data_IF_228241119013
#
_entry.id   IF_228241119013
#
_cell.length_a   1.000
_cell.length_b   1.000
_cell.length_c   1.000
_cell.angle_alpha   90.00
_cell.angle_beta   90.00
_cell.angle_gamma   90.00
#
_symmetry.space_group_name_H-M   'P 1'
#
loop_
_entity.id
_entity.type
_entity.pdbx_description
1 polymer ?
#
# COMPACT_ATOMS: atom_id res chain seq x y z
N UNK A 1 17.37 10.43 31.35
CA UNK A 1 16.72 11.11 30.20
C UNK A 1 16.72 10.86 28.83
N UNK A 2 17.88 10.28 28.41
CA UNK A 2 17.51 10.07 26.79
C UNK A 2 16.61 8.73 26.34
N UNK A 3 16.65 7.60 27.04
CA UNK A 3 15.74 6.55 26.72
C UNK A 3 14.51 6.83 26.69
N UNK A 4 13.99 8.19 27.66
CA UNK A 4 12.65 8.43 28.05
C UNK A 4 12.20 9.08 27.05
N UNK A 5 13.19 10.00 26.33
CA UNK A 5 13.02 10.65 24.71
C UNK A 5 12.90 9.93 23.80
N UNK A 6 13.77 8.81 23.80
CA UNK A 6 13.32 7.66 22.71
C UNK A 6 12.10 7.28 22.47
N UNK A 7 11.75 6.72 23.85
CA UNK A 7 10.43 5.79 24.08
C UNK A 7 9.20 6.77 23.73
N UNK A 8 9.19 7.97 24.49
CA UNK A 8 8.25 9.18 23.72
C UNK A 8 7.90 9.47 21.86
N UNK A 9 9.16 9.60 21.72
CA UNK A 9 9.46 10.10 20.63
C UNK A 9 8.71 8.44 19.29
N UNK A 10 9.16 7.20 20.07
CA UNK A 10 8.41 5.91 18.97
C UNK A 10 7.18 5.78 19.44
N UNK A 11 6.33 5.72 20.47
CA UNK A 11 4.97 5.82 20.99
C UNK A 11 4.52 6.72 19.70
N UNK A 12 4.67 7.70 19.98
CA UNK A 12 4.05 8.91 19.19
C UNK A 12 3.99 8.20 18.08
N UNK A 13 5.68 7.95 16.98
CA UNK A 13 5.48 7.12 15.75
C UNK A 13 4.30 6.32 15.43
N UNK A 14 4.17 5.31 16.43
CA UNK A 14 3.50 4.52 16.40
C UNK A 14 1.65 4.96 16.63
N UNK A 15 1.76 5.64 17.66
CA UNK A 15 0.07 6.49 17.08
C UNK A 15 -0.10 7.23 16.22
N UNK A 16 0.90 7.79 15.04
CA UNK A 16 0.40 8.71 14.07
C UNK A 16 0.34 7.45 13.23
N UNK A 17 1.30 6.61 12.98
CA UNK A 17 0.75 5.55 12.02
C UNK A 17 -0.37 5.06 12.27
N UNK A 18 -0.72 4.39 13.36
CA UNK A 18 -2.43 3.40 13.77
C UNK A 18 -3.56 5.28 13.29
N UNK A 19 -2.86 6.18 13.56
CA UNK A 19 -4.08 7.36 12.80
C UNK A 19 -3.64 7.53 11.54
N UNK A 20 -3.04 7.21 10.84
CA UNK A 20 -3.01 7.27 9.33
C UNK A 20 -3.95 5.90 8.80
N UNK A 21 -3.50 4.89 9.41
CA UNK A 21 -4.15 3.74 9.37
C UNK A 21 -5.53 3.66 9.43
N UNK A 22 -6.21 4.26 10.44
CA UNK A 22 -7.87 4.85 10.57
C UNK A 22 -7.74 5.50 9.86
N UNK A 23 -7.45 6.97 9.47
CA UNK A 23 -7.34 7.94 8.58
C UNK A 23 -8.14 7.27 6.85
N UNK A 24 -7.04 6.07 6.61
CA UNK A 24 -7.35 5.24 5.20
C UNK A 24 -8.45 4.23 5.26
N UNK A 25 -8.30 3.35 6.32
CA UNK A 25 -9.74 2.44 6.72
C UNK A 25 -11.08 3.35 6.98
N UNK A 26 -11.42 4.60 7.14
CA UNK A 26 -12.66 5.26 7.56
C UNK A 26 -12.42 5.53 5.99
N UNK A 27 -11.87 6.34 5.30
CA UNK A 27 -11.86 6.52 3.87
C UNK A 27 -12.48 5.47 2.94
N UNK A 28 -11.86 4.43 3.10
CA UNK A 28 -12.13 3.00 2.26
C UNK A 28 -13.85 2.71 3.00
N UNK A 29 -14.44 2.63 3.93
CA UNK A 29 -15.12 2.20 4.35
C UNK A 29 -16.64 3.19 3.69
N UNK A 30 -15.99 4.44 3.79
CA UNK A 30 -17.11 5.52 3.31
C UNK A 30 -17.51 5.14 1.69
N UNK A 31 -16.87 4.46 1.03
CA UNK A 31 -16.99 3.95 -0.49
C UNK A 31 -17.64 2.66 -0.11
N UNK A 32 -17.12 1.79 0.36
CA UNK A 32 -17.80 0.47 0.64
C UNK A 32 -19.52 0.73 0.81
N UNK A 33 -20.17 1.35 1.87
CA UNK A 33 -21.08 2.11 1.78
C UNK A 33 -21.65 2.94 0.92
N UNK A 34 -21.40 3.70 0.16
CA UNK A 34 -21.54 4.31 -1.40
C UNK A 34 -21.75 2.94 -2.38
N UNK A 35 -21.45 1.70 -2.05
CA UNK A 35 -21.73 0.66 -2.92
C UNK A 35 -22.80 -0.20 -2.26
N UNK A 36 -23.51 0.54 -1.42
CA UNK A 36 -25.05 -0.09 -0.68
C UNK A 36 -25.99 0.31 -1.23
N UNK A 37 -25.91 2.06 -1.81
CA UNK A 37 -26.79 2.52 -2.50
C UNK A 37 -27.22 2.82 -4.12
N UNK A 38 -26.74 1.52 -4.68
CA UNK A 38 -26.75 1.42 -6.14
C UNK A 38 -28.14 1.61 -6.78
N UNK A 39 -29.32 1.09 -6.27
CA UNK A 39 -30.45 0.93 -6.21
C UNK A 39 -30.93 2.43 -6.27
N UNK A 40 -30.56 3.35 -5.46
CA UNK A 40 -31.06 4.53 -5.16
C UNK A 40 -30.02 5.50 -5.89
N UNK A 41 -29.74 5.84 -6.51
CA UNK A 41 -28.93 7.00 -7.49
C UNK A 41 -28.44 7.99 -6.80
N UNK A 42 -29.50 8.50 -6.32
CA UNK A 42 -29.69 10.00 -5.79
C UNK A 42 -28.68 10.19 -4.23
N UNK A 43 -28.81 9.00 -3.59
CA UNK A 43 -27.72 8.83 -2.40
C UNK A 43 -26.65 8.19 -2.83
N UNK A 44 -26.77 7.32 -4.04
CA UNK A 44 -25.06 6.76 -4.28
C UNK A 44 -24.35 8.22 -4.44
N UNK A 45 -24.70 9.09 -5.25
CA UNK A 45 -24.14 10.24 -5.76
C UNK A 45 -23.35 11.04 -4.79
N UNK A 46 -24.42 11.45 -3.32
CA UNK A 46 -23.94 12.20 -2.49
C UNK A 46 -22.96 11.32 -1.49
N UNK A 47 -22.92 10.18 -0.94
CA UNK A 47 -22.41 9.30 -0.56
C UNK A 47 -20.98 9.40 -1.29
N UNK A 48 -21.08 9.08 -2.73
CA UNK A 48 -19.52 8.95 -3.27
C UNK A 48 -19.26 10.45 -3.31
N UNK A 49 -19.75 11.42 -3.27
CA UNK A 49 -19.12 12.76 -3.14
C UNK A 49 -18.63 13.27 -2.09
N UNK A 50 -19.34 12.49 -1.02
CA UNK A 50 -18.78 12.87 0.46
C UNK A 50 -17.33 11.88 0.18
N UNK A 51 -17.33 10.67 0.18
CA UNK A 51 -16.35 9.69 -0.27
C UNK A 51 -15.10 10.28 -0.68
N UNK A 52 -15.12 11.01 -2.38
CA UNK A 52 -14.26 11.26 -2.85
C UNK A 52 -13.38 12.96 -2.18
N UNK A 53 -14.25 13.70 -1.53
CA UNK A 53 -13.79 14.54 -0.11
C UNK A 53 -12.84 14.03 0.97
N UNK A 54 -13.13 13.54 1.54
CA UNK A 54 -12.72 12.48 2.69
C UNK A 54 -11.75 12.15 2.12
N UNK A 55 -11.30 11.39 0.66
CA UNK A 55 -10.26 10.32 0.17
C UNK A 55 -9.16 11.54 -0.05
N UNK A 56 -9.48 12.86 -0.86
CA UNK A 56 -8.91 13.74 -1.25
C UNK A 56 -8.21 14.15 -0.10
N UNK A 57 -8.80 14.59 1.05
CA UNK A 57 -8.35 15.13 2.30
C UNK A 57 -7.40 14.33 3.18
N UNK A 58 -7.51 12.92 3.14
CA UNK A 58 -7.22 11.63 3.63
C UNK A 58 -5.09 11.94 2.73
N UNK A 59 -5.63 11.59 1.47
CA UNK A 59 -4.56 11.42 0.87
C UNK A 59 -3.62 13.00 0.66
N UNK A 60 -4.36 14.18 0.66
CA UNK A 60 -3.59 15.49 1.09
C UNK A 60 -2.76 15.38 2.50
N UNK A 61 -3.36 14.69 3.32
CA UNK A 61 -3.01 15.07 5.06
C UNK A 61 -1.78 13.81 5.09
N UNK A 62 -1.82 12.77 4.31
CA UNK A 62 -0.68 11.96 4.32
C UNK A 62 0.48 12.22 3.50
N UNK A 63 0.44 12.64 2.40
CA UNK A 63 1.35 12.92 1.16
C UNK A 63 1.99 14.39 2.09
N UNK A 64 1.19 15.24 2.39
CA UNK A 64 1.90 16.39 3.47
C UNK A 64 2.54 15.87 4.58
N UNK A 65 2.19 14.91 5.09
CA UNK A 65 2.70 14.39 6.31
C UNK A 65 4.46 13.60 5.43
N UNK A 66 3.62 13.09 4.87
CA UNK A 66 5.44 12.40 4.32
C UNK A 66 6.22 13.77 3.62
N UNK A 67 5.76 13.98 3.00
CA UNK A 67 6.45 15.67 2.48
C UNK A 67 7.43 16.28 3.68
N UNK A 68 6.62 16.62 4.65
CA UNK A 68 7.65 17.44 6.10
C UNK A 68 8.44 16.28 6.34
N UNK A 69 7.97 15.04 6.60
CA UNK A 69 9.06 14.28 6.60
C UNK A 69 10.61 13.96 6.15
N UNK A 70 10.27 14.07 4.80
CA UNK A 70 11.54 13.92 4.02
C UNK A 70 12.33 15.35 4.36
N UNK A 71 11.41 16.50 4.25
CA UNK A 71 11.79 17.88 4.37
C UNK A 71 13.06 18.14 5.88
N UNK A 72 12.08 17.33 6.96
CA UNK A 72 12.74 17.25 7.65
C UNK A 72 14.61 16.29 8.16
N UNK A 73 14.22 15.38 7.44
CA UNK A 73 15.18 13.89 7.66
C UNK A 73 15.08 13.16 6.40
N UNK A 74 16.00 13.14 5.38
CA UNK A 74 16.24 12.41 4.50
C UNK A 74 17.81 12.04 4.19
N UNK A 75 18.07 10.57 5.01
CA UNK A 75 19.40 10.39 4.66
C UNK A 75 19.70 9.38 3.62
N UNK A 76 18.52 8.54 2.86
CA UNK A 76 18.64 8.28 1.68
C UNK A 76 18.42 9.23 0.61
N UNK A 77 17.93 10.35 0.66
CA UNK A 77 17.65 10.91 -0.91
C UNK A 77 16.63 10.68 -1.44
N UNK A 78 15.87 10.53 -0.88
CA UNK A 78 14.29 10.02 -1.06
C UNK A 78 13.69 11.26 -1.97
N UNK A 79 13.08 11.33 -3.30
CA UNK A 79 13.05 12.47 -3.88
C UNK A 79 12.64 11.92 -5.27
N UNK A 80 12.39 13.15 -6.58
CA UNK A 80 11.62 12.89 -7.91
C UNK A 80 12.88 12.54 -8.67
N UNK A 81 13.13 11.12 -8.90
CA UNK A 81 13.78 10.89 -9.72
C UNK A 81 13.66 10.92 -11.56
N UNK A 82 14.58 10.90 -12.31
CA UNK A 82 14.02 10.94 -13.71
C UNK A 82 13.57 9.52 -14.66
N UNK A 83 12.90 9.43 -14.85
CA UNK A 83 12.43 7.75 -15.51
C UNK A 83 13.74 7.86 -16.92
N UNK A 84 14.22 6.97 -16.51
CA UNK A 84 15.35 6.26 -17.60
C UNK A 84 14.30 4.80 -18.47
N UNK A 85 15.19 4.49 -19.56
CA UNK A 85 14.94 3.33 -20.00
C UNK A 85 14.83 1.82 -19.20
N UNK A 86 15.96 2.53 -18.32
CA UNK A 86 17.08 1.30 -17.30
C UNK A 86 16.07 1.54 -16.57
N UNK A 87 15.18 2.58 -15.41
CA UNK A 87 14.90 1.94 -14.57
C UNK A 87 13.45 1.26 -14.90
N UNK A 88 12.52 1.93 -16.16
CA UNK A 88 11.88 1.53 -16.52
C UNK A 88 11.56 0.02 -16.29
N UNK A 89 12.84 -0.28 -17.21
CA UNK A 89 12.90 -1.95 -17.66
C UNK A 89 13.20 -2.50 -16.03
N UNK A 90 14.39 -2.06 -15.08
CA UNK A 90 14.27 -2.49 -13.76
C UNK A 90 12.92 -2.75 -13.21
N UNK A 91 11.63 -1.17 -13.28
CA UNK A 91 10.43 -1.55 -12.88
C UNK A 91 9.49 -2.99 -13.18
N UNK A 92 9.51 -3.25 -14.60
CA UNK A 92 8.90 -4.39 -15.35
C UNK A 92 9.88 -5.30 -15.21
N UNK A 93 10.95 -5.56 -15.03
CA UNK A 93 12.02 -7.00 -13.86
C UNK A 93 10.80 -7.12 -12.63
N UNK A 94 10.86 -5.90 -11.73
CA UNK A 94 10.37 -6.71 -10.23
C UNK A 94 8.67 -6.58 -10.79
N UNK A 95 7.58 -6.18 -11.81
CA UNK A 95 6.58 -6.00 -12.43
C UNK A 95 6.65 -7.93 -12.49
N UNK A 96 7.22 -8.27 -13.29
CA UNK A 96 6.93 -9.64 -13.63
C UNK A 96 7.57 -10.50 -12.32
N UNK A 97 8.12 -10.28 -11.81
CA UNK A 97 8.54 -11.01 -10.34
C UNK A 97 7.44 -11.26 -9.47
N UNK A 98 6.73 -10.05 -9.53
CA UNK A 98 5.10 -10.10 -8.66
C UNK A 98 4.46 -10.86 -9.42
N UNK A 99 4.23 -10.98 -10.79
CA UNK A 99 3.09 -11.42 -11.89
C UNK A 99 3.65 -13.09 -11.30
N UNK A 100 5.05 -13.58 -11.52
CA UNK A 100 5.18 -14.98 -11.28
C UNK A 100 5.10 -15.69 -9.73
N UNK A 101 5.03 -14.94 -8.87
CA UNK A 101 4.34 -14.91 -7.33
C UNK A 101 3.38 -15.12 -7.56
N UNK A 102 2.47 -14.49 -8.59
CA UNK A 102 0.58 -14.61 -8.30
C UNK A 102 0.53 -15.62 -9.36
N UNK A 103 0.70 -16.13 -10.52
CA UNK A 103 0.56 -17.08 -10.90
C UNK A 103 1.06 -18.62 -10.87
N UNK A 104 2.01 -18.61 -9.61
CA UNK A 104 2.67 -19.89 -9.29
C UNK A 104 1.57 -19.66 -7.99
N UNK A 105 0.73 -18.95 -7.36
CA UNK A 105 -0.17 -19.28 -6.30
C UNK A 105 -1.56 -19.53 -6.81
N UNK A 106 -1.79 -19.02 -7.66
CA UNK A 106 -3.02 -19.36 -9.03
C UNK A 106 -2.97 -20.94 -9.62
N UNK A 107 -1.53 -21.35 -9.66
CA UNK A 107 -1.29 -23.01 -9.50
C UNK A 107 -1.91 -23.70 -8.67
N UNK A 108 -0.98 -23.01 -7.37
CA UNK A 108 -1.41 -24.22 -6.27
C UNK A 108 -2.97 -23.95 -6.02
N UNK A 109 -3.66 -23.22 -5.92
CA UNK A 109 -5.10 -23.20 -6.06
C UNK A 109 -5.70 -24.13 -7.10
N UNK A 110 -5.40 -24.03 -8.03
CA UNK A 110 -5.75 -25.15 -9.20
C UNK A 110 -5.42 -26.57 -8.77
N UNK A 111 -4.35 -26.75 -8.12
CA UNK A 111 -3.90 -27.66 -7.63
C UNK A 111 -4.85 -28.30 -6.39
N UNK A 112 -5.75 -27.52 -5.87
CA UNK A 112 -6.35 -27.65 -4.69
C UNK A 112 -5.35 -27.75 -3.42
N UNK A 113 -3.97 -27.22 -3.65
CA UNK A 113 -3.65 -26.98 -2.41
C UNK A 113 -3.86 -25.82 -1.62
N UNK A 114 -4.58 -24.76 -2.15
CA UNK A 114 -4.41 -24.08 -1.24
C UNK A 114 -5.95 -23.28 -1.68
N UNK A 115 -6.70 -22.23 -0.90
CA UNK A 115 -7.66 -22.10 -1.38
C UNK A 115 -8.16 -20.28 -1.65
N UNK A 116 -8.56 -19.62 -2.40
CA UNK A 116 -8.72 -18.78 -2.94
C UNK A 116 -8.86 -17.17 -1.49
N UNK A 117 -7.60 -16.38 -1.48
CA UNK A 117 -7.78 -15.78 -0.70
C UNK A 117 -8.78 -15.02 0.13
N UNK A 118 -9.64 -14.63 1.06
CA UNK A 118 -10.41 -13.88 1.55
C UNK A 118 -10.51 -12.24 0.71
N UNK A 119 -9.62 -12.01 1.02
CA UNK A 119 -9.16 -10.46 -0.13
C UNK A 119 -9.69 -10.69 -1.41
N UNK A 120 -9.40 -11.55 -2.39
CA UNK A 120 -9.32 -11.45 -3.04
C UNK A 120 -11.09 -11.59 -3.71
N UNK A 121 -11.71 -12.79 -2.62
CA UNK A 121 -12.42 -12.72 -2.82
C UNK A 121 -13.25 -11.43 -2.44
N UNK A 122 -13.12 -10.47 -2.01
CA UNK A 122 -13.26 -9.37 -1.50
C UNK A 122 -13.65 -8.50 -2.75
N UNK A 123 -12.42 -8.56 -3.11
CA UNK A 123 -12.07 -7.86 -4.54
C UNK A 123 -12.77 -8.32 -5.61
N UNK A 124 -12.90 -9.58 -5.81
CA UNK A 124 -13.75 -9.96 -7.03
C UNK A 124 -15.06 -9.43 -6.93
N UNK A 125 -15.81 -9.39 -6.14
CA UNK A 125 -17.61 -8.97 -5.34
C UNK A 125 -17.08 -7.62 -5.53
N UNK A 126 -16.51 -6.55 -5.01
CA UNK A 126 -16.64 -5.45 -5.24
C UNK A 126 -16.59 -5.07 -6.78
N UNK A 127 -15.84 -5.81 -7.73
CA UNK A 127 -15.47 -5.52 -8.62
C UNK A 127 -16.79 -5.82 -9.70
N UNK A 128 -17.77 -7.32 -9.65
CA UNK A 128 -18.58 -7.24 -9.84
C UNK A 128 -19.76 -6.16 -9.63
N UNK A 129 -19.52 -5.62 -8.87
CA UNK A 129 -20.57 -4.68 -8.21
C UNK A 129 -20.71 -3.20 -8.85
N UNK A 130 -19.60 -2.74 -8.82
CA UNK A 130 -19.19 -1.98 -9.40
C UNK A 130 -17.77 -1.35 -9.97
N UNK A 131 -17.96 -1.65 -11.45
CA UNK A 131 -16.42 -2.34 -11.82
C UNK A 131 -15.62 -1.06 -12.25
N UNK A 132 -16.00 0.12 -12.83
CA UNK A 132 -15.49 1.06 -12.92
C UNK A 132 -14.88 1.62 -11.62
N UNK A 133 -15.44 2.09 -10.53
CA UNK A 133 -15.18 2.38 -9.23
C UNK A 133 -13.95 1.49 -8.39
N UNK A 134 -14.55 -0.01 -8.96
CA UNK A 134 -13.22 -0.76 -8.24
C UNK A 134 -11.86 -0.62 -9.32
N UNK A 135 -12.30 -0.08 -10.25
CA UNK A 135 -10.68 -0.08 -11.26
C UNK A 135 -10.31 1.20 -10.67
N UNK A 136 -10.79 2.61 -10.45
CA UNK A 136 -10.53 3.61 -9.72
C UNK A 136 -9.91 3.65 -8.62
N UNK A 137 -10.24 3.06 -7.37
CA UNK A 137 -10.18 3.34 -6.29
C UNK A 137 -9.28 2.13 -5.62
N UNK A 138 -9.76 0.21 -6.00
CA UNK A 138 -8.79 -0.33 -6.02
C UNK A 138 -7.63 -0.32 -6.93
N UNK A 139 -7.96 -0.40 -8.07
CA UNK A 139 -6.27 -0.05 -9.01
C UNK A 139 -5.66 1.15 -8.62
N UNK A 140 -6.43 2.22 -8.56
CA UNK A 140 -5.46 3.37 -8.28
C UNK A 140 -5.02 4.23 -6.84
N UNK A 141 -6.32 4.42 -6.25
CA UNK A 141 -6.37 5.21 -5.34
C UNK A 141 -5.93 4.45 -3.86
N UNK A 142 -5.69 3.39 -3.67
CA UNK A 142 -5.86 2.16 -2.57
C UNK A 142 -4.21 1.96 -2.82
N UNK A 143 -4.41 1.72 -3.89
CA UNK A 143 -2.33 1.40 -3.98
C UNK A 143 -1.54 3.23 -3.76
N UNK A 144 -1.88 4.13 -3.90
CA UNK A 144 -1.58 5.66 -3.42
C UNK A 144 -1.45 5.29 -2.18
N UNK A 145 -2.41 5.39 -1.31
CA UNK A 145 -2.77 5.45 -0.02
C UNK A 145 -1.60 4.03 0.73
N UNK A 146 -1.84 2.89 0.23
CA UNK A 146 -0.87 2.08 1.01
C UNK A 146 0.49 2.33 0.72
N UNK A 147 1.13 2.79 -0.52
CA UNK A 147 2.56 3.34 -0.68
C UNK A 147 2.89 4.45 0.07
N UNK A 148 1.99 5.14 0.24
CA UNK A 148 2.69 6.25 1.23
C UNK A 148 2.30 5.95 2.58
N UNK A 149 1.30 5.16 3.44
CA UNK A 149 1.61 4.58 4.71
C UNK A 149 2.38 3.62 4.73
N UNK A 150 2.34 2.76 4.11
CA UNK A 150 3.53 1.40 4.03
C UNK A 150 5.03 1.94 4.24
N UNK A 151 5.52 2.19 3.00
CA UNK A 151 6.62 3.09 2.40
C UNK A 151 6.61 4.66 2.60
N UNK A 152 5.98 5.30 2.77
CA UNK A 152 6.03 7.01 2.97
C UNK A 152 6.34 7.35 4.43
N UNK A 153 5.35 6.34 5.44
CA UNK A 153 5.12 7.09 6.60
C UNK A 153 6.39 5.65 7.34
N UNK A 154 5.52 4.67 7.17
CA UNK A 154 6.07 3.45 8.28
C UNK A 154 7.87 3.01 7.91
N UNK A 155 8.32 2.92 6.83
CA UNK A 155 9.99 2.49 6.65
C UNK A 155 10.29 3.58 7.03
N UNK A 156 9.87 5.19 6.76
CA UNK A 156 10.89 6.04 7.54
C UNK A 156 10.68 6.75 8.78
N UNK A 157 9.46 6.35 9.77
CA UNK A 157 9.15 6.41 10.75
C UNK A 157 10.60 5.12 11.60
N UNK A 158 10.30 3.91 11.39
CA UNK A 158 11.04 3.05 12.03
C UNK A 158 12.58 2.51 11.44
N UNK A 159 12.56 2.86 10.06
CA UNK A 159 14.14 2.07 9.16
C UNK A 159 14.15 3.67 9.03
N UNK A 160 15.10 4.60 9.27
CA UNK A 160 14.87 5.38 8.11
C UNK A 160 16.71 5.72 8.70
N UNK A 161 17.67 5.10 8.42
CA UNK A 161 19.03 5.25 8.94
C UNK A 161 19.48 4.27 7.52
N UNK A 162 20.46 5.00 6.73
CA UNK A 162 20.84 4.57 5.55
C UNK A 162 22.36 3.33 5.59
N UNK A 163 21.86 1.93 6.18
CA UNK A 163 22.71 0.94 6.46
C UNK A 163 21.95 -0.04 6.35
N UNK A 164 22.81 -1.03 5.96
CA UNK A 164 22.30 -2.60 4.91
C UNK A 164 21.72 -3.08 6.00
N UNK A 165 21.52 -3.39 7.19
CA UNK A 165 20.62 -3.59 8.43
C UNK A 165 18.99 -3.26 8.45
N UNK A 166 19.35 -1.63 8.53
CA UNK A 166 18.36 -0.85 8.21
C UNK A 166 17.18 -0.81 6.88
N UNK A 167 18.05 -1.13 5.74
CA UNK A 167 17.20 -1.40 4.72
C UNK A 167 16.57 -2.86 4.62
N UNK A 168 17.49 -4.12 4.89
CA UNK A 168 16.71 -5.55 4.74
C UNK A 168 15.78 -5.04 6.16
N UNK A 169 15.62 -4.77 7.45
CA UNK A 169 15.07 -4.72 7.98
C UNK A 169 13.89 -4.11 7.63
N UNK A 170 13.84 -2.99 6.91
CA UNK A 170 12.99 -2.05 6.85
C UNK A 170 11.82 -2.99 5.02
N UNK A 171 12.26 -3.60 4.28
CA UNK A 171 11.82 -4.39 3.20
C UNK A 171 10.92 -5.65 3.89
N UNK A 172 12.19 -5.90 4.62
CA UNK A 172 11.31 -7.58 5.34
C UNK A 172 10.10 -7.08 6.47
N UNK A 173 10.10 -5.94 7.38
CA UNK A 173 8.92 -5.74 8.30
C UNK A 173 7.98 -5.19 7.58
N UNK A 174 8.28 -4.18 6.74
CA UNK A 174 7.38 -3.54 5.66
C UNK A 174 6.11 -4.03 5.30
N UNK A 175 6.93 -5.19 4.57
CA UNK A 175 6.31 -6.42 4.00
C UNK A 175 5.50 -7.19 4.84
N UNK A 176 5.97 -7.54 5.25
CA UNK A 176 5.21 -8.34 6.41
C UNK A 176 3.93 -7.76 7.06
N UNK A 177 4.21 -6.69 7.44
CA UNK A 177 3.27 -5.86 7.60
C UNK A 177 1.95 -5.59 6.31
N UNK A 178 2.42 -5.41 5.25
CA UNK A 178 1.19 -5.39 4.44
C UNK A 178 0.67 -6.73 4.23
N UNK A 179 1.51 -7.63 4.76
CA UNK A 179 0.63 -9.22 4.34
C UNK A 179 -0.43 -9.50 5.81
N UNK A 180 -0.04 -8.65 6.26
CA UNK A 180 -1.11 -8.44 7.60
C UNK A 180 -2.23 -7.74 7.47
N UNK A 181 -2.23 -6.64 6.66
CA UNK A 181 -2.45 -5.59 5.95
C UNK A 181 -3.76 -6.53 5.17
N UNK A 182 -3.68 -7.83 4.36
CA UNK A 182 -4.10 -8.05 3.34
C UNK A 182 -5.14 -9.54 3.95
N UNK A 183 -4.04 -10.30 4.76
CA UNK A 183 -4.50 -11.37 5.75
C UNK A 183 -3.69 -11.45 7.11
N UNK A 184 -5.35 -11.58 7.34
CA UNK A 184 -5.11 -11.42 9.17
C UNK A 184 -3.94 -12.56 9.86
N UNK A 185 -4.44 -14.08 9.02
CA UNK A 185 -3.97 -15.23 9.72
C UNK A 185 -2.49 -15.17 9.19
N UNK A 186 -1.77 -15.98 10.29
CA UNK A 186 -0.17 -16.28 10.02
C UNK A 186 -0.55 -17.51 9.51
N UNK A 187 -0.92 -17.62 8.11
CA UNK A 187 -0.66 -18.79 7.04
C UNK A 187 0.08 -18.48 5.57
N UNK A 188 -0.04 -19.26 4.58
CA UNK A 188 0.60 -19.35 3.65
C UNK A 188 0.61 -18.12 2.91
N UNK A 189 -1.13 -17.53 3.12
CA UNK A 189 -1.66 -16.60 2.14
C UNK A 189 -1.09 -15.43 2.86
N UNK A 190 -0.43 -15.21 3.94
CA UNK A 190 0.19 -14.06 4.21
C UNK A 190 1.25 -14.08 4.07
N UNK A 191 2.07 -15.34 3.86
CA UNK A 191 3.22 -15.30 3.06
C UNK A 191 3.18 -14.59 1.54
N UNK A 192 2.47 -15.12 1.16
CA UNK A 192 2.33 -14.72 -0.31
C UNK A 192 2.00 -13.02 -0.79
N UNK A 193 1.19 -12.41 0.25
CA UNK A 193 1.49 -11.34 0.23
C UNK A 193 2.49 -10.22 0.61
N UNK A 194 3.15 -11.32 1.93
CA UNK A 194 4.37 -10.45 2.57
C UNK A 194 5.50 -10.44 0.93
N UNK A 195 5.35 -11.38 0.17
CA UNK A 195 6.19 -11.45 -0.77
C UNK A 195 6.09 -10.03 -1.47
N UNK A 196 5.00 -9.73 -2.26
CA UNK A 196 4.40 -8.83 -2.75
C UNK A 196 4.88 -7.76 -2.52
N UNK A 197 4.97 -7.15 -0.67
CA UNK A 197 4.81 -6.29 -0.20
C UNK A 197 6.57 -5.71 -0.12
N UNK A 198 7.21 -6.95 0.25
CA UNK A 198 8.58 -6.82 -0.17
C UNK A 198 8.87 -6.20 -1.13
N UNK A 199 8.35 -7.07 -2.78
CA UNK A 199 8.81 -6.19 -3.88
C UNK A 199 8.75 -4.76 -3.76
N UNK A 200 7.04 -4.39 -3.58
CA UNK A 200 6.82 -2.77 -3.48
C UNK A 200 8.36 -2.26 -2.17
N UNK A 201 8.37 -2.79 -1.48
CA UNK A 201 9.03 -2.12 -0.26
C UNK A 201 10.52 -2.11 -0.74
N UNK A 202 10.84 -2.94 -1.37
CA UNK A 202 12.34 -3.07 -2.82
C UNK A 202 12.40 -1.74 -3.42
N UNK A 203 11.09 -1.65 -4.29
CA UNK A 203 10.98 -1.22 -5.41
C UNK A 203 11.08 0.85 -4.63
N UNK A 204 10.46 1.32 -3.73
CA UNK A 204 10.52 2.30 -3.35
C UNK A 204 11.95 2.44 -2.56
N UNK A 205 12.69 1.44 -1.95
CA UNK A 205 14.73 1.50 -1.87
C UNK A 205 15.30 1.50 -2.79
N UNK A 206 15.30 0.86 -3.80
CA UNK A 206 15.95 1.07 -5.14
C UNK A 206 15.61 2.12 -6.02
N UNK A 207 14.51 2.69 -6.08
CA UNK A 207 14.36 3.42 -6.81
C UNK A 207 14.87 4.86 -6.40
N UNK A 208 14.46 5.07 -4.88
CA UNK A 208 14.55 6.13 -3.45
C UNK A 208 13.24 7.23 -4.40
N UNK A 209 12.41 6.72 -4.56
CA UNK A 209 11.33 7.72 -5.40
C UNK A 209 9.92 6.63 -5.32
N UNK A 210 9.04 7.37 -3.86
CA UNK A 210 7.33 6.48 -4.20
C UNK A 210 6.70 6.26 -5.23
N UNK A 211 7.17 6.76 -6.38
CA UNK A 211 6.10 7.13 -7.65
C UNK A 211 6.40 5.54 -8.16
N UNK A 212 7.34 5.19 -8.26
CA UNK A 212 8.01 4.17 -8.77
C UNK A 212 7.23 3.07 -7.86
N UNK A 213 7.24 3.03 -6.76
CA UNK A 213 6.41 1.31 -5.58
C UNK A 213 4.72 2.14 -5.95
N UNK A 214 4.41 3.40 -5.78
CA UNK A 214 2.96 3.02 -6.80
C UNK A 214 2.84 2.74 -8.07
N UNK A 215 3.46 3.24 -9.26
CA UNK A 215 3.28 2.83 -10.48
C UNK A 215 3.37 1.41 -9.85
N UNK A 216 4.14 0.39 -9.55
CA UNK A 216 4.29 -0.94 -10.04
C UNK A 216 3.32 -1.70 -8.88
N UNK A 217 2.58 -1.02 -7.96
CA UNK A 217 1.18 -1.60 -6.82
C UNK A 217 0.09 -1.06 -8.31
N UNK A 218 -0.04 -0.11 -8.50
CA UNK A 218 -0.79 -0.31 -9.66
C UNK A 218 -1.08 -0.41 -11.10
N UNK A 219 -0.04 -1.18 -11.60
CA UNK A 219 0.40 -1.87 -12.30
C UNK A 219 -0.16 -3.69 -12.15
N UNK A 220 -0.28 -3.76 -10.48
CA UNK A 220 -0.48 -5.20 -10.60
C UNK A 220 -1.62 -4.81 -10.05
N UNK A 221 -2.58 -4.07 -9.57
CA UNK A 221 -3.71 -4.12 -9.03
C UNK A 221 -4.37 -4.19 -10.32
N UNK A 222 -3.87 -2.96 -11.80
CA UNK A 222 -4.51 -2.63 -13.06
C UNK A 222 -4.49 -4.13 -14.04
N UNK A 223 -3.18 -4.86 -14.30
CA UNK A 223 -3.03 -5.92 -14.61
C UNK A 223 -3.50 -7.23 -14.09
N UNK A 224 -4.58 -7.77 -13.95
CA UNK A 224 -4.87 -9.14 -13.20
C UNK A 224 -4.12 -10.23 -13.81
#
# INVERSE_FOLDING_TARGET
MITTRYLTTKSLQILKFVGFLAVYIIAESVFEIAGTYIKDPLRARHVLGLALVLIAGALALIGWRYGKQLAAYNPRNFGKTRPTMKRIAQLLWIFILMTAIQIFWQWLISKHLLTIPSNQQAVNAAEMRMPMWNIFFGGILAPIFEELIFRGIFMNYFFNKDNRLSNILAVVISGSIFGFAHEMSFDFTWIMYSLLGCCLSFAYMHFRDIRYSIALHMMNNLIP
#
